data_IF_890954416250
#
_entry.id   IF_890954416250
#
_cell.length_a   1.000
_cell.length_b   1.000
_cell.length_c   1.000
_cell.angle_alpha   90.00
_cell.angle_beta   90.00
_cell.angle_gamma   90.00
#
_symmetry.space_group_name_H-M   'P 1'
#
loop_
_entity.id
_entity.type
_entity.pdbx_description
1 polymer ?
#
# COMPACT_ATOMS: atom_id res chain seq x y z
N UNK A 1 -19.41 46.70 18.39
CA UNK A 1 -19.68 45.29 17.39
C UNK A 1 -18.60 45.17 16.88
N UNK A 2 -17.99 44.15 16.91
CA UNK A 2 -16.56 43.27 16.44
C UNK A 2 -17.40 42.17 15.96
N UNK A 3 -17.08 42.48 14.14
CA UNK A 3 -17.41 41.60 13.28
C UNK A 3 -16.16 39.89 13.31
N UNK A 4 -16.50 39.45 13.65
CA UNK A 4 -15.64 37.91 13.47
C UNK A 4 -15.65 37.21 12.49
N UNK A 5 -14.36 38.01 11.42
CA UNK A 5 -14.17 37.14 10.08
C UNK A 5 -14.30 35.21 10.23
N UNK A 6 -15.01 34.83 10.59
CA UNK A 6 -14.50 33.29 9.85
C UNK A 6 -14.32 32.60 9.00
N UNK A 7 -12.81 32.80 8.63
CA UNK A 7 -12.12 32.18 7.29
C UNK A 7 -12.09 31.02 7.46
N UNK A 8 -13.65 30.82 6.54
CA UNK A 8 -13.53 29.65 6.17
C UNK A 8 -12.67 29.13 5.52
N UNK A 9 -11.90 27.99 5.41
CA UNK A 9 -10.77 27.76 5.18
C UNK A 9 -11.23 27.09 4.19
N UNK A 10 -11.02 27.33 2.55
CA UNK A 10 -11.51 25.91 1.51
C UNK A 10 -10.55 24.65 1.86
N UNK A 11 -11.58 24.24 2.65
CA UNK A 11 -11.03 22.38 2.22
C UNK A 11 -11.08 21.98 0.80
N UNK A 12 -10.01 22.57 0.16
CA UNK A 12 -10.12 21.64 -1.40
C UNK A 12 -10.37 20.13 -1.58
N UNK A 13 -11.45 19.71 -1.04
CA UNK A 13 -11.55 18.80 -1.60
C UNK A 13 -10.20 17.59 -2.29
N UNK A 14 -9.85 17.30 -1.14
CA UNK A 14 -8.16 16.58 -2.19
C UNK A 14 -9.35 14.99 -2.83
N UNK A 15 -8.85 14.57 -4.16
CA UNK A 15 -9.50 13.89 -4.59
C UNK A 15 -9.81 13.01 -3.88
N UNK A 16 -11.52 12.13 -3.92
CA UNK A 16 -11.61 11.24 -3.56
C UNK A 16 -11.54 10.02 -4.00
N UNK A 17 -9.91 9.82 -4.63
CA UNK A 17 -9.22 8.73 -5.36
C UNK A 17 -8.16 8.64 -4.40
N UNK A 18 -8.09 9.25 -3.24
CA UNK A 18 -6.53 8.81 -2.60
C UNK A 18 -6.79 7.19 -2.06
N UNK A 19 -5.97 6.43 -2.04
CA UNK A 19 -5.93 4.73 -1.84
C UNK A 19 -5.62 5.11 -0.30
N UNK A 20 -5.75 4.21 0.67
CA UNK A 20 -5.80 4.14 1.84
C UNK A 20 -3.93 3.22 1.32
N UNK A 21 -3.33 3.82 2.39
CA UNK A 21 -1.38 3.65 2.07
C UNK A 21 -1.51 2.56 2.75
N UNK A 22 -0.64 1.35 2.49
CA UNK A 22 0.05 0.13 2.96
C UNK A 22 1.53 0.79 3.46
N UNK A 23 1.86 0.49 4.70
CA UNK A 23 3.19 1.22 4.99
C UNK A 23 4.11 -0.27 5.28
N UNK A 24 5.42 -0.48 4.25
CA UNK A 24 5.71 -1.62 4.22
C UNK A 24 7.10 -1.63 4.70
N UNK A 25 7.61 -2.44 5.31
CA UNK A 25 9.38 -2.86 5.34
C UNK A 25 9.83 -3.90 5.04
N UNK A 26 10.13 -4.10 3.80
CA UNK A 26 11.22 -5.17 3.78
C UNK A 26 12.23 -5.38 3.44
N UNK A 27 12.81 -6.34 4.23
CA UNK A 27 13.74 -6.91 4.61
C UNK A 27 14.31 -7.74 3.55
N UNK A 28 15.13 -8.23 3.34
CA UNK A 28 15.98 -9.06 2.46
C UNK A 28 17.25 -9.61 3.14
N UNK A 29 17.49 -10.76 2.97
CA UNK A 29 18.64 -10.96 3.73
C UNK A 29 19.15 -12.34 2.99
N UNK A 30 20.81 -12.57 2.83
CA UNK A 30 21.40 -13.83 2.30
C UNK A 30 22.32 -14.01 1.52
N UNK A 31 22.75 -14.32 0.78
CA UNK A 31 24.23 -14.66 0.45
C UNK A 31 24.52 -13.07 -0.13
N UNK A 32 25.56 -12.53 0.05
CA UNK A 32 26.66 -11.25 -0.53
C UNK A 32 26.06 -11.18 -1.85
N UNK A 33 26.53 -12.13 -2.83
CA UNK A 33 26.37 -11.83 -4.16
C UNK A 33 24.70 -11.75 -4.88
N UNK A 34 23.94 -12.27 -4.41
CA UNK A 34 22.27 -12.24 -3.97
C UNK A 34 21.75 -10.73 -3.75
N UNK A 35 22.13 -10.41 -2.44
CA UNK A 35 21.76 -8.91 -2.07
C UNK A 35 22.43 -7.85 -3.33
N UNK A 36 23.89 -8.35 -3.59
CA UNK A 36 24.32 -7.07 -4.25
C UNK A 36 23.98 -6.47 -5.41
N UNK A 37 23.38 -8.21 -6.75
CA UNK A 37 22.49 -8.24 -7.39
C UNK A 37 21.59 -7.92 -7.81
N UNK A 38 20.27 -7.89 -6.56
CA UNK A 38 18.87 -8.08 -6.43
C UNK A 38 18.88 -6.37 -6.32
N UNK A 39 19.93 -5.80 -5.30
CA UNK A 39 19.97 -4.47 -4.81
C UNK A 39 20.11 -3.52 -6.63
N UNK A 40 21.42 -3.76 -6.98
CA UNK A 40 21.94 -3.15 -8.33
C UNK A 40 20.84 -3.38 -9.13
N UNK A 41 19.47 -4.32 -9.77
CA UNK A 41 18.76 -4.80 -9.95
C UNK A 41 17.42 -3.62 -10.04
N UNK A 42 16.89 -3.65 -8.93
CA UNK A 42 16.05 -3.14 -8.19
C UNK A 42 16.21 -1.33 -8.37
N UNK A 43 17.30 -0.90 -8.56
CA UNK A 43 17.86 0.54 -8.91
C UNK A 43 18.19 1.13 -10.52
N UNK A 44 17.68 0.00 -11.07
CA UNK A 44 18.22 0.04 -12.71
C UNK A 44 16.77 1.39 -13.55
N UNK A 45 17.81 2.25 -14.19
CA UNK A 45 16.69 3.27 -14.47
C UNK A 45 15.69 2.46 -15.59
N UNK A 46 14.62 3.11 -15.87
CA UNK A 46 13.58 2.53 -16.97
C UNK A 46 12.31 3.30 -17.07
N UNK A 47 11.40 3.05 -18.42
CA UNK A 47 10.59 3.72 -18.56
C UNK A 47 9.56 3.30 -18.80
N UNK A 48 8.10 3.83 -18.31
CA UNK A 48 6.99 3.47 -18.32
C UNK A 48 6.04 4.11 -19.31
N UNK A 49 5.34 3.43 -19.89
CA UNK A 49 4.13 3.98 -20.62
C UNK A 49 3.09 4.18 -19.78
N UNK A 50 2.60 5.43 -19.33
CA UNK A 50 1.38 6.43 -18.77
C UNK A 50 0.58 6.95 -20.09
N UNK A 51 -0.22 7.25 -19.84
CA UNK A 51 -2.12 8.25 -20.44
C UNK A 51 -1.85 9.45 -19.93
N UNK A 52 -1.83 10.11 -20.47
CA UNK A 52 -1.30 12.25 -20.00
C UNK A 52 -2.87 12.37 -20.06
N UNK A 53 -3.50 13.00 -18.79
CA UNK A 53 -4.70 14.12 -18.38
C UNK A 53 -4.10 15.73 -18.82
N UNK A 54 -3.91 15.73 -20.00
CA UNK A 54 -4.02 17.39 -21.00
C UNK A 54 -5.36 17.85 -21.00
N UNK A 55 -5.44 19.11 -20.73
CA UNK A 55 -6.71 19.64 -20.95
C UNK A 55 -7.16 19.99 -22.07
N UNK A 56 -6.41 19.39 -22.78
CA UNK A 56 -6.77 19.78 -24.52
C UNK A 56 -6.88 18.23 -25.02
N UNK A 57 -6.44 17.35 -24.38
CA UNK A 57 -6.36 15.92 -25.01
C UNK A 57 -7.51 15.29 -24.49
N UNK A 58 -8.85 15.55 -24.18
CA UNK A 58 -9.48 14.98 -23.82
C UNK A 58 -10.76 13.90 -25.07
N UNK A 59 -11.06 12.95 -25.21
CA UNK A 59 -11.43 12.76 -26.34
C UNK A 59 -12.96 12.94 -25.64
N UNK A 60 -13.94 13.07 -26.96
CA UNK A 60 -15.29 13.12 -26.30
C UNK A 60 -15.95 12.09 -25.74
N UNK A 61 -15.25 10.84 -25.55
CA UNK A 61 -15.68 10.35 -24.40
C UNK A 61 -15.03 10.40 -22.77
N UNK A 62 -14.61 11.50 -22.81
CA UNK A 62 -14.42 12.40 -21.70
C UNK A 62 -12.45 11.31 -21.20
N UNK A 63 -11.82 10.85 -22.15
CA UNK A 63 -10.48 9.90 -22.11
C UNK A 63 -9.31 10.74 -22.25
N UNK A 64 -8.21 10.79 -21.95
CA UNK A 64 -6.49 11.13 -22.85
C UNK A 64 -6.66 10.22 -24.05
N UNK A 65 -6.32 11.09 -24.65
CA UNK A 65 -5.56 10.11 -26.23
C UNK A 65 -4.30 10.72 -26.35
N UNK A 66 -3.40 10.55 -25.61
CA UNK A 66 -2.05 10.71 -25.96
C UNK A 66 -1.29 9.58 -24.52
N UNK A 67 -0.48 9.27 -24.84
CA UNK A 67 0.41 8.31 -24.21
C UNK A 67 1.48 8.87 -24.25
N UNK A 68 2.35 9.27 -22.51
CA UNK A 68 3.78 9.56 -22.87
C UNK A 68 4.59 8.81 -22.03
N UNK A 69 5.82 8.50 -22.48
CA UNK A 69 6.38 7.86 -21.73
C UNK A 69 7.29 8.57 -20.69
N UNK A 70 6.97 7.98 -19.14
CA UNK A 70 7.45 8.37 -17.94
C UNK A 70 8.96 8.06 -17.38
N UNK A 71 10.29 8.51 -17.65
CA UNK A 71 11.70 7.72 -17.11
C UNK A 71 11.81 8.13 -15.54
N UNK A 72 12.22 6.85 -14.74
CA UNK A 72 12.69 6.90 -13.54
C UNK A 72 14.23 6.54 -13.95
N UNK A 73 14.88 7.77 -13.26
CA UNK A 73 16.20 7.60 -13.78
C UNK A 73 16.97 7.03 -12.63
N UNK A 74 16.73 7.28 -11.28
CA UNK A 74 17.19 6.72 -10.54
C UNK A 74 16.31 6.02 -9.51
N UNK A 75 15.66 4.90 -9.55
CA UNK A 75 14.62 4.08 -8.88
C UNK A 75 15.46 3.72 -7.75
N UNK A 76 14.99 4.19 -5.96
CA UNK A 76 15.65 3.46 -5.15
C UNK A 76 15.25 2.24 -5.32
N UNK A 77 13.66 1.91 -5.38
CA UNK A 77 12.92 0.50 -5.68
C UNK A 77 12.24 0.20 -6.41
N UNK A 78 11.93 -0.17 -7.37
CA UNK A 78 11.17 -0.27 -8.83
C UNK A 78 10.30 -1.74 -8.61
N UNK A 79 9.38 -2.20 -8.51
CA UNK A 79 8.34 -3.51 -9.04
C UNK A 79 8.41 -3.22 -10.38
N UNK A 80 8.62 -2.79 -11.72
CA UNK A 80 9.06 -2.88 -12.71
C UNK A 80 10.15 -3.44 -13.33
N UNK A 81 11.80 -3.41 -12.26
CA UNK A 81 12.62 -3.96 -12.53
C UNK A 81 12.50 -5.58 -11.92
N UNK A 82 11.66 -5.87 -11.07
CA UNK A 82 10.91 -7.56 -11.09
C UNK A 82 10.42 -8.09 -12.32
N UNK A 83 9.30 -7.17 -12.00
CA UNK A 83 8.34 -8.11 -13.71
C UNK A 83 7.78 -6.68 -14.07
N UNK A 84 7.90 -6.22 -15.35
CA UNK A 84 7.57 -5.25 -15.93
C UNK A 84 6.29 -6.07 -17.30
N UNK A 85 4.99 -5.10 -17.70
CA UNK A 85 4.16 -5.35 -18.90
C UNK A 85 5.01 -6.15 -19.93
N UNK A 86 6.22 -5.63 -19.95
CA UNK A 86 7.02 -5.51 -21.34
C UNK A 86 7.57 -7.58 -21.23
N UNK A 87 7.88 -7.34 -19.94
CA UNK A 87 7.95 -9.29 -20.05
C UNK A 87 6.80 -10.14 -20.26
N UNK A 88 5.52 -9.77 -20.40
CA UNK A 88 4.42 -10.46 -20.71
C UNK A 88 3.93 -10.22 -22.52
N UNK A 89 5.25 -9.34 -22.89
CA UNK A 89 4.46 -8.92 -24.45
C UNK A 89 3.84 -8.16 -24.59
N UNK A 90 2.93 -7.25 -23.24
CA UNK A 90 2.36 -5.99 -23.76
C UNK A 90 3.00 -4.67 -24.23
N UNK A 91 2.37 -3.98 -25.50
CA UNK A 91 2.65 -3.43 -26.21
C UNK A 91 2.57 -1.78 -24.94
N UNK A 92 3.24 -0.48 -25.33
CA UNK A 92 2.92 0.56 -24.35
C UNK A 92 1.64 0.76 -24.15
N UNK A 93 1.13 0.72 -25.75
CA UNK A 93 -0.33 1.07 -25.80
C UNK A 93 -1.77 0.52 -25.46
N UNK A 94 -1.06 -0.66 -25.24
CA UNK A 94 -2.15 -1.70 -24.56
C UNK A 94 -1.90 -1.60 -22.60
N UNK A 95 -1.02 -1.14 -21.96
CA UNK A 95 -0.91 -1.10 -20.63
C UNK A 95 -1.42 0.23 -20.58
N UNK A 96 -0.55 1.27 -21.33
CA UNK A 96 -1.32 2.80 -21.31
C UNK A 96 -2.87 2.84 -21.19
N UNK A 97 -4.15 1.98 -21.71
CA UNK A 97 -5.24 2.30 -21.84
C UNK A 97 -5.54 1.82 -20.40
N UNK A 98 -7.07 2.90 -20.91
CA UNK A 98 -7.96 2.60 -19.74
C UNK A 98 -8.60 1.21 -19.38
N UNK A 99 -8.95 1.19 -17.96
CA UNK A 99 -9.44 -0.21 -17.78
C UNK A 99 -10.90 -0.34 -18.38
N UNK A 100 -11.17 -1.21 -18.72
CA UNK A 100 -12.74 -1.64 -19.67
C UNK A 100 -13.48 -2.02 -17.84
N UNK A 101 -14.40 -1.29 -17.93
CA UNK A 101 -15.63 -1.97 -16.96
C UNK A 101 -16.75 -2.70 -17.68
N UNK A 102 -16.62 -2.81 -18.59
CA UNK A 102 -17.74 -3.59 -19.90
C UNK A 102 -17.75 -5.31 -19.76
N UNK A 103 -18.33 -5.59 -19.21
CA UNK A 103 -17.99 -7.15 -19.21
C UNK A 103 -19.05 -7.78 -18.21
N UNK A 104 -19.04 -7.18 -17.27
CA UNK A 104 -20.06 -8.07 -16.51
C UNK A 104 -20.71 -7.58 -15.44
N UNK A 105 -22.07 -8.37 -15.35
CA UNK A 105 -23.62 -7.97 -15.22
C UNK A 105 -23.42 -7.79 -13.96
N UNK A 106 -22.96 -6.22 -13.32
CA UNK A 106 -23.94 -5.86 -11.47
C UNK A 106 -24.85 -6.52 -10.78
N UNK A 107 -25.74 -7.01 -12.01
CA UNK A 107 -27.08 -7.87 -11.23
C UNK A 107 -26.77 -9.32 -11.22
N UNK A 108 -25.66 -9.96 -11.61
CA UNK A 108 -25.68 -11.47 -11.35
C UNK A 108 -24.90 -11.46 -10.27
N UNK A 109 -25.51 -12.95 -9.68
CA UNK A 109 -24.88 -12.55 -7.87
C UNK A 109 -23.74 -13.10 -7.89
N UNK A 110 -23.05 -13.32 -8.93
CA UNK A 110 -21.55 -13.78 -8.89
C UNK A 110 -21.08 -12.64 -9.72
N UNK A 111 -20.94 -11.54 -9.88
CA UNK A 111 -20.69 -10.44 -10.32
C UNK A 111 -19.04 -10.01 -9.98
N UNK A 112 -18.87 -10.21 -8.59
CA UNK A 112 -17.71 -9.71 -8.10
C UNK A 112 -16.56 -10.56 -7.95
N UNK A 113 -16.94 -12.04 -8.32
CA UNK A 113 -16.03 -12.92 -8.74
C UNK A 113 -15.83 -12.63 -10.13
N UNK A 114 -16.77 -12.74 -11.02
CA UNK A 114 -16.40 -12.48 -12.52
C UNK A 114 -15.62 -11.60 -13.10
N UNK A 115 -15.74 -9.98 -12.14
CA UNK A 115 -15.37 -8.99 -12.33
C UNK A 115 -13.82 -9.08 -11.90
N UNK A 116 -13.22 -9.93 -10.96
CA UNK A 116 -11.77 -10.51 -10.71
C UNK A 116 -10.98 -11.21 -12.16
N UNK A 117 -12.10 -12.06 -12.25
CA UNK A 117 -11.73 -13.17 -13.63
C UNK A 117 -11.52 -12.19 -15.00
N UNK A 118 -12.36 -11.41 -15.06
CA UNK A 118 -12.15 -10.48 -16.20
C UNK A 118 -10.88 -9.88 -16.08
N UNK A 119 -10.88 -9.02 -14.83
CA UNK A 119 -9.48 -7.99 -14.81
C UNK A 119 -7.77 -8.96 -15.20
N UNK A 120 -8.03 -9.92 -14.96
CA UNK A 120 -7.01 -10.86 -15.10
C UNK A 120 -6.41 -11.15 -16.45
N UNK A 121 -7.65 -10.53 -17.09
CA UNK A 121 -7.45 -11.10 -18.63
C UNK A 121 -7.26 -9.55 -19.43
N UNK A 122 -7.37 -8.70 -19.03
CA UNK A 122 -7.13 -7.23 -19.13
C UNK A 122 -5.61 -6.67 -19.01
N UNK A 123 -5.22 -6.15 -20.09
CA UNK A 123 -3.50 -5.59 -20.24
C UNK A 123 -3.77 -4.12 -19.80
N UNK A 124 -4.94 -3.38 -19.38
CA UNK A 124 -4.57 -2.08 -18.90
C UNK A 124 -3.82 -2.43 -18.02
N UNK A 125 -2.96 -0.70 -17.33
CA UNK A 125 -2.38 -0.72 -16.48
C UNK A 125 -2.70 -0.96 -15.24
N UNK A 126 -4.32 -0.63 -15.00
CA UNK A 126 -4.59 -1.00 -13.92
C UNK A 126 -4.76 -2.17 -13.16
N UNK A 127 -5.68 -2.55 -14.30
CA UNK A 127 -5.70 -4.37 -14.37
C UNK A 127 -4.58 -5.58 -14.31
N UNK A 128 -3.14 -4.97 -14.89
CA UNK A 128 -2.29 -5.94 -15.07
C UNK A 128 -1.39 -5.42 -13.68
N UNK A 129 -1.39 -4.60 -13.10
CA UNK A 129 -0.86 -4.18 -12.18
C UNK A 129 -1.22 -4.78 -11.17
N UNK A 130 -2.43 -4.77 -10.63
CA UNK A 130 -3.30 -5.51 -9.12
C UNK A 130 -2.96 -7.07 -9.60
N UNK A 131 -3.06 -7.20 -11.12
CA UNK A 131 -3.02 -9.03 -11.06
C UNK A 131 -1.56 -9.65 -10.75
N UNK A 132 -0.36 -8.72 -11.10
CA UNK A 132 1.01 -8.69 -11.19
C UNK A 132 1.88 -8.62 -10.40
N UNK A 133 2.07 -7.20 -9.64
CA UNK A 133 2.42 -6.95 -8.64
C UNK A 133 1.25 -7.01 -7.07
N UNK A 134 -0.07 -7.15 -7.41
CA UNK A 134 -0.71 -6.82 -6.18
C UNK A 134 -1.17 -5.85 -5.56
N UNK A 135 -0.91 -4.75 -5.86
CA UNK A 135 -1.35 -3.10 -5.84
C UNK A 135 -1.18 -2.39 -7.37
N UNK A 136 -2.03 -1.27 -6.89
CA UNK A 136 -2.45 -0.41 -8.26
C UNK A 136 -0.94 0.28 -8.61
N UNK A 137 -0.38 0.63 -8.18
CA UNK A 137 1.00 0.93 -8.35
C UNK A 137 2.23 0.64 -8.51
N UNK A 138 3.59 1.26 -9.02
CA UNK A 138 4.66 0.82 -8.60
C UNK A 138 5.34 1.80 -7.73
N UNK A 139 6.31 1.59 -6.96
CA UNK A 139 6.63 2.23 -5.55
C UNK A 139 8.16 2.78 -5.94
N UNK A 140 8.54 2.78 -7.49
CA UNK A 140 9.47 4.02 -7.73
C UNK A 140 8.74 4.96 -7.78
N UNK A 141 9.80 6.48 -7.45
CA UNK A 141 9.68 7.76 -7.26
C UNK A 141 10.54 8.57 -8.06
N UNK A 142 9.93 9.72 -8.60
CA UNK A 142 10.84 10.21 -9.23
C UNK A 142 11.30 11.50 -8.66
N UNK A 143 12.34 12.11 -8.57
CA UNK A 143 12.98 13.05 -7.99
C UNK A 143 11.64 14.57 -7.53
N UNK A 144 10.60 14.54 -8.28
CA UNK A 144 9.42 15.92 -8.59
C UNK A 144 8.38 15.16 -7.45
N UNK A 145 8.31 13.70 -7.64
CA UNK A 145 7.50 12.84 -6.60
C UNK A 145 7.19 12.62 -5.29
N UNK A 146 6.28 13.31 -4.57
CA UNK A 146 5.98 13.14 -3.29
C UNK A 146 5.50 11.95 -2.47
N UNK A 147 4.73 11.28 -3.65
CA UNK A 147 4.39 9.49 -3.19
C UNK A 147 4.33 8.70 -4.48
N UNK A 148 4.62 7.55 -4.03
CA UNK A 148 4.61 7.10 -3.02
C UNK A 148 6.04 7.11 -2.34
N UNK A 149 6.22 7.62 -0.79
CA UNK A 149 7.46 6.88 -0.23
C UNK A 149 8.19 6.17 -0.22
N UNK A 150 9.87 5.95 -1.32
CA UNK A 150 10.09 5.22 -1.07
C UNK A 150 12.15 5.29 -1.05
N UNK A 151 11.96 4.43 0.38
CA UNK A 151 13.63 4.72 1.25
C UNK A 151 14.35 3.37 0.76
N UNK A 152 15.99 3.45 0.55
CA UNK A 152 17.13 2.30 0.93
C UNK A 152 16.89 2.92 2.40
N UNK A 153 16.77 1.86 3.76
CA UNK A 153 16.89 2.10 4.93
C UNK A 153 18.58 1.77 5.89
N UNK A 154 18.69 0.55 4.83
CA UNK A 154 20.19 0.01 5.21
C UNK A 154 20.19 -1.05 3.90
N UNK A 155 21.57 -1.25 3.80
CA UNK A 155 22.04 -1.69 3.28
C UNK A 155 23.39 -2.19 3.44
N UNK A 156 23.56 -3.62 4.23
CA UNK A 156 24.94 -4.60 4.43
C UNK A 156 25.46 -5.18 3.16
N UNK A 157 26.20 -5.23 3.39
CA UNK A 157 27.02 -6.10 2.02
C UNK A 157 28.71 -6.94 2.33
N UNK A 158 29.13 -7.01 3.76
CA UNK A 158 30.47 -7.20 4.05
C UNK A 158 30.17 -8.00 5.08
N UNK A 159 30.59 -9.03 5.01
CA UNK A 159 30.92 -10.54 6.02
C UNK A 159 30.04 -11.71 5.73
N UNK A 160 29.53 -11.96 6.96
CA UNK A 160 28.67 -13.49 7.02
C UNK A 160 27.40 -13.05 6.35
N UNK A 161 26.69 -11.79 7.24
CA UNK A 161 25.45 -11.62 7.11
C UNK A 161 24.61 -10.59 6.29
N UNK A 162 24.41 -10.66 5.62
CA UNK A 162 24.04 -9.52 4.54
C UNK A 162 22.69 -9.37 4.19
N UNK A 163 22.69 -8.23 3.88
CA UNK A 163 20.95 -7.71 3.72
C UNK A 163 20.62 -6.23 3.21
N UNK A 164 19.40 -6.33 2.60
CA UNK A 164 19.19 -4.54 1.99
C UNK A 164 17.64 -4.59 2.64
N UNK A 165 17.34 -3.75 3.13
CA UNK A 165 16.04 -2.86 3.91
C UNK A 165 15.51 -2.07 3.41
N UNK A 166 14.03 -2.29 2.78
CA UNK A 166 13.56 -0.55 2.24
C UNK A 166 12.31 -0.46 2.79
N UNK A 167 11.79 0.80 2.65
CA UNK A 167 10.83 1.07 3.44
C UNK A 167 9.70 1.67 1.96
N UNK A 168 8.54 1.60 1.61
CA UNK A 168 7.36 1.94 0.57
C UNK A 168 6.90 1.53 1.04
N UNK A 169 5.62 2.65 0.37
CA UNK A 169 3.66 2.61 0.68
C UNK A 169 3.17 2.33 -0.62
N UNK A 170 2.40 1.60 -0.31
CA UNK A 170 1.56 0.39 -1.64
C UNK A 170 0.19 0.76 -1.43
N UNK A 171 -0.58 1.00 -2.46
CA UNK A 171 -1.83 1.31 -2.68
C UNK A 171 -2.95 0.17 -2.21
N UNK A 172 -3.70 -0.04 -0.92
CA UNK A 172 -4.64 -0.66 -0.55
C UNK A 172 -4.02 -2.43 0.08
N UNK A 173 -2.92 -2.74 -0.56
CA UNK A 173 -2.43 -4.13 -0.56
C UNK A 173 -1.23 -4.22 0.01
N UNK A 174 -0.24 -5.02 0.57
CA UNK A 174 1.48 -4.86 0.89
C UNK A 174 1.57 -5.75 -0.63
N UNK A 175 1.33 -5.80 -1.64
CA UNK A 175 1.93 -6.23 -2.87
C UNK A 175 2.76 -7.81 -2.72
N UNK A 176 2.06 -8.50 -2.34
CA UNK A 176 3.09 -9.71 -1.51
C UNK A 176 3.04 -10.88 -3.12
N UNK A 177 2.01 -10.50 -4.22
CA UNK A 177 2.43 -11.40 -5.64
C UNK A 177 3.46 -11.01 -6.03
N UNK A 178 4.16 -9.37 -6.26
CA UNK A 178 5.81 -9.33 -6.57
C UNK A 178 6.69 -9.86 -5.82
N UNK A 179 6.42 -10.07 -4.93
CA UNK A 179 7.89 -10.18 -3.84
C UNK A 179 7.58 -11.64 -3.87
N UNK A 180 6.64 -12.66 -4.40
CA UNK A 180 6.76 -14.01 -4.65
C UNK A 180 7.74 -14.17 -5.61
N UNK A 181 7.55 -13.09 -7.04
CA UNK A 181 8.40 -13.27 -7.96
C UNK A 181 9.83 -12.52 -7.43
N UNK A 182 9.77 -11.58 -6.68
CA UNK A 182 11.37 -10.89 -6.13
C UNK A 182 11.88 -12.24 -5.92
N UNK A 183 11.03 -13.12 -5.02
CA UNK A 183 11.65 -14.10 -3.70
C UNK A 183 12.38 -15.27 -4.88
N UNK A 184 11.49 -15.25 -6.02
CA UNK A 184 12.40 -16.37 -6.95
C UNK A 184 13.14 -16.28 -7.87
N UNK A 185 14.09 -14.71 -8.03
CA UNK A 185 14.94 -13.74 -8.47
C UNK A 185 16.46 -14.08 -7.68
N UNK A 186 16.16 -14.01 -6.29
CA UNK A 186 17.08 -14.08 -5.24
C UNK A 186 16.17 -15.60 -4.33
N UNK A 187 16.71 -17.09 -4.56
CA UNK A 187 16.22 -18.18 -4.08
C UNK A 187 16.86 -18.51 -3.17
N UNK A 188 18.39 -18.11 -2.99
CA UNK A 188 19.02 -18.67 -1.32
C UNK A 188 18.87 -17.25 -0.40
N UNK A 189 17.74 -16.21 -0.84
CA UNK A 189 17.73 -15.26 0.61
C UNK A 189 16.26 -15.57 0.78
N UNK A 190 16.00 -14.77 2.03
CA UNK A 190 14.87 -15.08 3.24
C UNK A 190 14.06 -13.58 2.70
N UNK A 191 13.26 -13.22 2.58
CA UNK A 191 12.07 -11.90 2.42
C UNK A 191 11.27 -11.83 3.93
N UNK A 192 11.97 -10.61 4.56
CA UNK A 192 10.39 -10.54 5.70
C UNK A 192 9.83 -9.75 5.13
N UNK A 193 8.61 -8.98 5.26
CA UNK A 193 7.92 -8.15 4.76
C UNK A 193 7.22 -8.15 6.34
N UNK A 194 7.31 -6.67 7.43
CA UNK A 194 6.40 -6.48 7.75
C UNK A 194 5.49 -5.01 7.41
N UNK A 195 4.14 -4.98 7.39
CA UNK A 195 3.47 -4.12 6.79
C UNK A 195 2.23 -3.71 8.23
N UNK A 196 1.78 -2.37 7.78
CA UNK A 196 0.50 -1.41 7.91
C UNK A 196 -0.07 -0.45 7.32
N UNK A 197 -1.57 -0.58 7.54
CA UNK A 197 -2.28 0.08 6.87
C UNK A 197 -2.60 1.15 7.55
N UNK A 198 -3.09 2.35 7.58
CA UNK A 198 -3.66 3.81 7.69
C UNK A 198 -4.31 3.47 8.87
N UNK A 199 -5.57 2.20 8.71
CA UNK A 199 -6.36 2.24 9.79
C UNK A 199 -6.12 1.05 10.78
N UNK A 200 -4.54 0.38 11.15
CA UNK A 200 -3.72 -0.22 11.60
C UNK A 200 -3.82 -1.52 11.61
N UNK A 201 -4.45 -2.18 10.76
CA UNK A 201 -4.28 -3.73 10.51
C UNK A 201 -2.71 -3.75 9.93
N UNK A 202 -2.67 -5.16 9.84
CA UNK A 202 -0.82 -5.46 9.33
C UNK A 202 -0.49 -6.71 9.43
N UNK A 203 0.23 -6.95 9.19
CA UNK A 203 0.51 -8.47 9.27
C UNK A 203 2.51 -8.71 9.24
N UNK A 204 2.86 -9.85 9.31
CA UNK A 204 4.55 -10.12 9.21
C UNK A 204 4.44 -11.25 8.28
N UNK A 205 5.30 -11.22 7.40
CA UNK A 205 5.30 -12.24 6.32
C UNK A 205 6.63 -12.68 6.26
N UNK A 206 7.27 -14.06 5.97
CA UNK A 206 8.43 -14.71 5.61
C UNK A 206 7.98 -15.36 3.95
N UNK A 207 9.12 -14.67 2.83
CA UNK A 207 8.57 -14.99 1.56
C UNK A 207 10.08 -15.64 0.92
N UNK A 208 10.00 -17.37 0.76
CA UNK A 208 11.23 -17.84 0.41
C UNK A 208 10.78 -18.51 -1.46
N UNK A 209 11.38 -18.02 -2.28
CA UNK A 209 10.83 -19.08 -3.32
C UNK A 209 9.49 -19.10 -3.76
N UNK A 210 8.91 -17.98 -3.84
CA UNK A 210 7.45 -17.67 -4.07
C UNK A 210 6.73 -18.73 -3.18
N UNK A 211 6.63 -19.04 -1.92
CA UNK A 211 6.38 -19.18 -0.90
C UNK A 211 6.01 -18.61 0.15
N UNK A 212 4.89 -18.00 0.57
CA UNK A 212 4.16 -17.38 1.77
C UNK A 212 4.05 -17.76 2.76
N UNK A 213 4.92 -17.46 3.86
CA UNK A 213 4.03 -17.85 5.13
C UNK A 213 3.88 -16.60 6.05
N UNK A 214 3.39 -16.53 6.96
CA UNK A 214 2.46 -15.84 7.51
C UNK A 214 3.12 -16.17 8.85
N UNK A 215 3.42 -15.35 9.56
CA UNK A 215 4.00 -15.04 10.97
C UNK A 215 3.13 -14.19 11.69
N UNK A 216 2.37 -13.27 11.84
CA UNK A 216 1.84 -12.59 12.44
C UNK A 216 0.38 -11.79 11.93
N UNK A 217 -0.25 -11.65 12.25
CA UNK A 217 -1.61 -10.92 11.47
C UNK A 217 -2.16 -10.05 13.01
N UNK A 218 -2.76 -8.84 12.46
CA UNK A 218 -3.63 -8.00 13.52
C UNK A 218 -4.56 -6.96 12.98
N UNK A 219 -5.46 -7.17 13.56
CA UNK A 219 -6.66 -6.53 12.52
C UNK A 219 -6.29 -4.28 13.07
N UNK A 220 -5.70 -4.39 14.46
CA UNK A 220 -5.71 -3.13 14.70
C UNK A 220 -4.49 -3.11 15.65
N UNK A 221 -3.26 -2.21 15.75
CA UNK A 221 -2.69 -1.56 16.75
C UNK A 221 -2.51 -0.60 17.21
N UNK A 222 -2.50 0.00 18.53
CA UNK A 222 -2.44 1.07 19.47
C UNK A 222 -1.32 1.72 19.23
N UNK A 223 -1.41 2.91 18.66
CA UNK A 223 -0.60 3.89 18.50
C UNK A 223 0.47 4.31 19.74
N UNK A 224 -0.20 4.04 21.26
CA UNK A 224 0.68 4.54 22.22
C UNK A 224 1.51 3.35 22.84
N UNK A 225 0.64 2.51 22.63
CA UNK A 225 1.92 0.79 23.75
C UNK A 225 2.02 0.14 22.98
N UNK A 226 1.84 0.09 21.29
CA UNK A 226 2.13 -0.86 20.34
C UNK A 226 1.42 -1.91 20.15
N UNK A 227 0.60 -2.22 21.64
CA UNK A 227 -0.37 -3.60 21.40
C UNK A 227 -1.27 -4.19 19.91
N UNK A 228 -1.18 -5.14 20.14
CA UNK A 228 -1.93 -5.37 18.53
C UNK A 228 -3.50 -5.90 19.04
N UNK A 229 -4.44 -5.54 18.57
CA UNK A 229 -5.97 -6.45 19.11
C UNK A 229 -6.25 -5.72 20.27
N UNK A 230 -6.30 -4.88 20.89
CA UNK A 230 -5.90 -3.87 21.88
C UNK A 230 -7.12 -2.67 21.74
N UNK A 231 -7.19 -2.14 20.66
CA UNK A 231 -8.08 -0.99 20.15
C UNK A 231 -9.76 -1.72 20.23
N UNK A 232 -10.65 -0.83 21.12
CA UNK A 232 -12.05 -0.84 21.07
C UNK A 232 -12.83 -0.27 20.27
N UNK A 233 -13.68 0.02 19.78
CA UNK A 233 -14.37 1.01 19.57
C UNK A 233 -15.72 1.48 20.22
N UNK A 234 -15.85 2.73 20.34
CA UNK A 234 -17.28 3.07 20.97
C UNK A 234 -18.79 2.99 19.59
N UNK A 235 -19.68 2.31 20.25
CA UNK A 235 -20.72 2.31 19.96
C UNK A 235 -21.90 3.63 19.01
N UNK A 236 -21.00 4.17 19.89
CA UNK A 236 -21.68 5.67 19.20
C UNK A 236 -21.07 6.47 18.23
N UNK A 237 -19.68 5.64 18.08
CA UNK A 237 -18.64 6.37 17.10
C UNK A 237 -18.25 7.63 17.93
N UNK A 238 -17.96 7.61 18.96
CA UNK A 238 -17.52 8.99 20.16
C UNK A 238 -15.59 8.61 19.97
N UNK A 239 -15.05 8.23 19.71
CA UNK A 239 -13.95 7.30 19.79
C UNK A 239 -13.59 6.02 20.08
N UNK A 240 -11.66 5.87 20.28
CA UNK A 240 -11.20 4.41 20.44
C UNK A 240 -10.80 4.53 21.69
N UNK A 241 -10.32 3.38 22.38
CA UNK A 241 -9.97 2.76 23.37
C UNK A 241 -8.55 1.48 23.28
N UNK A 242 -7.22 1.64 23.75
CA UNK A 242 -6.71 0.91 24.47
C UNK A 242 -6.90 0.31 25.51
N UNK A 243 -6.84 -1.40 25.57
CA UNK A 243 -7.26 -1.79 26.72
C UNK A 243 -6.18 -2.17 27.50
N UNK A 244 -5.17 -1.91 26.90
CA UNK A 244 -3.79 -2.38 27.65
C UNK A 244 -3.18 -1.33 28.46
N UNK A 245 -3.26 0.09 27.52
CA UNK A 245 -2.44 1.33 28.10
C UNK A 245 -3.58 2.11 28.32
N UNK A 246 -4.92 1.92 28.67
CA UNK A 246 -6.01 2.87 28.32
C UNK A 246 -5.55 4.54 27.71
N UNK A 247 -4.66 4.65 27.30
CA UNK A 247 -5.08 5.60 25.68
C UNK A 247 -6.21 5.36 24.80
N UNK A 248 -6.52 6.07 24.57
CA UNK A 248 -7.92 6.68 23.71
C UNK A 248 -7.69 7.67 22.68
N UNK A 249 -8.36 8.25 21.33
CA UNK A 249 -8.36 9.09 20.48
C UNK A 249 -10.37 9.38 20.79
N UNK A 250 -10.40 10.75 20.63
CA UNK A 250 -11.80 10.94 21.12
C UNK A 250 -12.58 11.81 20.08
N UNK A 251 -13.68 12.36 19.90
CA UNK A 251 -13.68 13.01 18.99
C UNK A 251 -14.03 14.16 19.63
N UNK A 252 -14.05 14.20 20.60
CA UNK A 252 -14.01 15.74 21.97
C UNK A 252 -14.22 15.09 23.36
N UNK A 253 -13.91 16.15 24.57
CA UNK A 253 -13.43 15.49 25.84
C UNK A 253 -15.03 15.58 26.69
N UNK A 254 -16.31 16.20 25.91
CA UNK A 254 -17.47 16.12 26.02
C UNK A 254 -17.81 14.70 25.72
N UNK A 255 -17.76 14.17 24.34
CA UNK A 255 -18.28 12.73 24.26
C UNK A 255 -17.88 11.68 24.67
N UNK A 256 -16.36 11.88 25.39
CA UNK A 256 -15.66 10.99 26.07
C UNK A 256 -16.33 10.65 27.46
N UNK A 257 -16.58 12.14 28.05
CA UNK A 257 -17.30 12.04 29.66
C UNK A 257 -18.43 11.57 29.48
N UNK A 258 -19.36 11.11 28.04
CA UNK A 258 -20.14 10.58 27.91
C UNK A 258 -21.01 9.15 27.60
N UNK A 259 -19.76 9.03 27.25
CA UNK A 259 -19.86 7.63 26.29
C UNK A 259 -19.74 6.55 27.25
N UNK A 260 -20.81 5.66 26.73
CA UNK A 260 -21.40 4.62 28.13
C UNK A 260 -20.47 3.76 27.85
N UNK A 261 -19.89 3.01 26.86
CA UNK A 261 -19.00 2.23 26.52
C UNK A 261 -17.50 2.11 27.08
N UNK A 262 -17.64 3.63 27.47
CA UNK A 262 -15.72 4.06 27.74
C UNK A 262 -16.03 3.70 29.22
N UNK A 263 -17.10 4.27 30.42
CA UNK A 263 -17.54 4.08 31.40
C UNK A 263 -17.84 2.39 31.41
N UNK A 264 -18.29 1.71 30.89
CA UNK A 264 -18.00 -0.20 31.06
C UNK A 264 -16.63 -0.59 30.85
N UNK A 265 -15.74 0.17 30.28
CA UNK A 265 -14.13 -0.66 30.26
C UNK A 265 -13.86 0.12 31.18
N UNK A 266 -13.58 1.15 31.46
CA UNK A 266 -13.19 1.41 32.75
C UNK A 266 -13.70 0.44 34.47
N UNK A 267 -15.05 0.63 34.03
CA UNK A 267 -15.79 -0.03 35.29
C UNK A 267 -14.46 -1.79 34.99
N UNK A 268 -14.43 -2.70 33.85
CA UNK A 268 -14.14 -3.46 34.12
C UNK A 268 -12.35 -4.08 34.08
N UNK A 269 -11.95 -2.79 33.78
CA UNK A 269 -10.28 -2.72 33.97
C UNK A 269 -10.20 -2.64 35.37
N UNK A 270 -11.21 -1.81 36.17
CA UNK A 270 -10.74 -1.74 37.37
C UNK A 270 -10.96 -2.82 38.59
N UNK A 271 -12.04 -3.64 38.16
CA UNK A 271 -12.11 -5.25 38.80
C UNK A 271 -11.15 -5.68 38.34
N UNK A 272 -10.40 -5.96 37.27
CA UNK A 272 -9.47 -6.70 36.90
C UNK A 272 -8.37 -6.99 38.18
N UNK A 273 -8.10 -5.58 38.75
CA UNK A 273 -6.41 -5.32 39.46
C UNK A 273 -7.03 -5.38 41.36
N UNK A 274 -7.74 -5.81 41.37
CA UNK A 274 -8.47 -6.49 42.92
C UNK A 274 -8.65 -8.06 42.95
#
# INVERSE_FOLDING_TARGET
MSVVHCIIGSYQRKDINTPNWVYNTLTIQGPKSEIDSIKERLNRPFTLAQETYGMGDISSSGFPTKIQQVTYSNPVFAFFNIHSYKDDGITDEEYACQPKRDGVDMNDPDWFRKSVEFAKTQKDWYSWNNSNWGTKWDVAVRDEDEYPETELIEYKSEGEDNWVIYKYNTAWSPAVTILEKLSNLVPNCLLTLEYEEETGWGGELEIVRGEVKELADWENRCYACQSFDTLSYCDNDCGEFCSECNEGSWQDEEAMAECQTHMVLLESTEKAEV
#
